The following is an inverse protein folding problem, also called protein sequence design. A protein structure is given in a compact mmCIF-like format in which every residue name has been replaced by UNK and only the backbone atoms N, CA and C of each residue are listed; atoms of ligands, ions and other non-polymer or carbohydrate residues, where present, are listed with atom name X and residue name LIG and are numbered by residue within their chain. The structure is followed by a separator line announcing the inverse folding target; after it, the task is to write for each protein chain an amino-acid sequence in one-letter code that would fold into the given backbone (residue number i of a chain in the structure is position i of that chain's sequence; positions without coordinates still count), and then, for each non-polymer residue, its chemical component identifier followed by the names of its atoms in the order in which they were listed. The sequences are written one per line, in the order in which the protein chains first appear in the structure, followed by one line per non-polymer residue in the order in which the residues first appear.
data_IF_210928236854
#
_entry.id   IF_210928236854
#
_cell.length_a   1.000
_cell.length_b   1.000
_cell.length_c   1.000
_cell.angle_alpha   90.00
_cell.angle_beta   90.00
_cell.angle_gamma   90.00
#
_symmetry.space_group_name_H-M   'P 1'
#
loop_
_entity.id
_entity.type
_entity.pdbx_description
1 polymer ?
#
# COMPACT_ATOMS: atom_id res chain seq x y z
N UNK A 1 62.31 -14.71 -39.12
CA UNK A 1 61.75 -13.59 -38.74
C UNK A 1 60.15 -13.99 -38.34
N UNK A 2 59.56 -15.32 -39.55
CA UNK A 2 58.44 -15.62 -38.88
C UNK A 2 57.98 -16.26 -37.25
N UNK A 3 59.03 -16.83 -36.95
CA UNK A 3 59.37 -17.73 -35.51
C UNK A 3 58.89 -15.93 -34.33
N UNK A 4 59.12 -14.63 -34.24
CA UNK A 4 58.70 -13.86 -33.84
C UNK A 4 57.85 -13.36 -34.06
N UNK A 5 57.04 -13.13 -34.98
CA UNK A 5 56.17 -13.39 -35.31
C UNK A 5 54.79 -14.02 -34.79
N UNK A 6 55.34 -15.05 -34.98
CA UNK A 6 54.14 -16.00 -34.15
C UNK A 6 54.45 -16.06 -32.37
N UNK A 7 55.61 -15.88 -32.16
CA UNK A 7 55.56 -15.74 -30.36
C UNK A 7 55.35 -14.23 -29.59
N UNK A 8 55.02 -13.25 -30.79
CA UNK A 8 54.86 -11.53 -30.34
C UNK A 8 52.92 -12.00 -30.22
N UNK A 9 52.05 -12.94 -31.63
CA UNK A 9 50.77 -12.99 -31.89
C UNK A 9 50.51 -13.86 -30.29
N UNK A 10 50.92 -15.14 -29.96
CA UNK A 10 50.50 -15.29 -29.16
C UNK A 10 50.59 -15.14 -27.59
N UNK A 11 51.99 -13.70 -27.22
CA UNK A 11 51.45 -13.07 -26.34
C UNK A 11 50.88 -12.38 -26.48
N UNK A 12 50.66 -11.90 -27.48
CA UNK A 12 48.98 -11.21 -27.48
C UNK A 12 48.02 -11.38 -26.99
N UNK A 13 48.04 -12.81 -27.61
CA UNK A 13 46.28 -13.76 -27.37
C UNK A 13 46.32 -13.88 -25.99
N UNK A 14 47.43 -13.79 -25.33
CA UNK A 14 47.59 -14.74 -23.73
C UNK A 14 47.18 -13.07 -23.20
N UNK A 15 47.40 -12.33 -23.51
CA UNK A 15 47.13 -10.65 -22.44
C UNK A 15 45.74 -10.52 -23.02
N UNK A 16 45.20 -10.45 -24.40
CA UNK A 16 44.09 -10.48 -24.37
C UNK A 16 42.68 -11.74 -23.53
N UNK A 17 43.36 -12.37 -23.22
CA UNK A 17 42.82 -13.89 -22.63
C UNK A 17 43.11 -13.06 -21.11
N UNK A 18 43.83 -12.64 -20.47
CA UNK A 18 44.11 -12.35 -19.38
C UNK A 18 43.35 -10.84 -18.80
N UNK A 19 43.10 -10.33 -19.82
CA UNK A 19 42.42 -8.51 -19.68
C UNK A 19 40.99 -9.32 -19.36
N UNK A 20 40.25 -10.39 -20.07
CA UNK A 20 38.98 -10.70 -20.13
C UNK A 20 38.75 -11.45 -19.36
N UNK A 21 39.61 -12.37 -18.55
CA UNK A 21 39.39 -13.10 -17.45
C UNK A 21 39.38 -11.73 -16.59
N UNK A 22 40.02 -11.10 -16.03
CA UNK A 22 40.16 -9.81 -15.44
C UNK A 22 38.99 -9.10 -14.90
N UNK A 23 38.25 -8.98 -16.27
CA UNK A 23 36.91 -7.94 -16.49
C UNK A 23 35.95 -8.82 -16.10
N UNK A 24 35.72 -10.26 -16.70
CA UNK A 24 34.79 -11.05 -16.06
C UNK A 24 35.16 -11.13 -14.52
N UNK A 25 36.13 -11.24 -13.87
CA UNK A 25 36.13 -11.55 -12.31
C UNK A 25 35.86 -10.07 -12.00
N UNK A 26 35.49 -9.17 -12.17
CA UNK A 26 35.93 -7.93 -11.60
C UNK A 26 33.92 -7.63 -11.69
N UNK A 27 33.61 -7.79 -13.09
CA UNK A 27 32.05 -8.33 -13.13
C UNK A 27 31.38 -8.71 -12.21
N UNK A 28 31.63 -9.81 -11.81
CA UNK A 28 31.02 -10.98 -11.03
C UNK A 28 31.41 -10.33 -9.33
N UNK A 29 32.65 -9.84 -9.10
CA UNK A 29 32.69 -9.30 -7.77
C UNK A 29 32.21 -8.04 -7.90
N UNK A 30 31.53 -6.87 -8.65
CA UNK A 30 30.68 -6.05 -8.45
C UNK A 30 28.93 -6.80 -8.59
N UNK A 31 29.04 -7.67 -8.90
CA UNK A 31 27.36 -8.29 -8.94
C UNK A 31 26.87 -8.66 -7.63
N UNK A 32 27.96 -9.05 -7.21
CA UNK A 32 28.36 -10.09 -5.90
C UNK A 32 28.13 -8.91 -5.05
N UNK A 33 28.65 -7.34 -4.92
CA UNK A 33 28.19 -6.68 -4.35
C UNK A 33 27.02 -5.87 -4.34
N UNK A 34 26.50 -5.42 -5.80
CA UNK A 34 25.23 -5.19 -5.51
C UNK A 34 23.94 -6.12 -4.69
N UNK A 35 24.40 -7.55 -5.26
CA UNK A 35 23.31 -8.05 -4.46
C UNK A 35 23.45 -8.08 -2.48
N UNK A 36 24.62 -8.00 -2.36
CA UNK A 36 24.90 -7.85 -0.90
C UNK A 36 24.08 -6.29 -0.19
N UNK A 37 24.16 -5.35 -1.01
CA UNK A 37 23.39 -4.32 -1.05
C UNK A 37 22.32 -4.31 -0.92
N UNK A 38 21.58 -5.33 -1.95
CA UNK A 38 20.15 -5.67 -1.76
C UNK A 38 19.59 -5.91 -0.84
N UNK A 39 20.71 -7.06 -0.20
CA UNK A 39 20.04 -7.87 0.74
C UNK A 39 20.32 -6.82 1.84
N UNK A 40 21.05 -5.89 2.63
CA UNK A 40 21.11 -4.94 3.20
C UNK A 40 19.81 -3.77 3.17
N UNK A 41 19.12 -3.72 2.47
CA UNK A 41 18.59 -2.32 2.41
C UNK A 41 17.21 -3.65 2.56
N UNK A 42 17.25 -4.64 1.64
CA UNK A 42 15.73 -5.57 1.90
C UNK A 42 15.35 -6.14 3.66
N UNK A 43 16.56 -5.73 4.28
CA UNK A 43 17.25 -6.62 5.38
C UNK A 43 16.29 -4.76 6.40
N UNK A 44 17.20 -3.83 6.41
CA UNK A 44 16.53 -2.96 6.61
C UNK A 44 14.90 -2.18 6.52
N UNK A 45 14.69 -2.68 4.97
CA UNK A 45 12.81 -2.02 5.15
C UNK A 45 12.31 -3.41 5.89
N UNK A 46 12.87 -4.59 6.05
CA UNK A 46 11.63 -5.33 6.94
C UNK A 46 11.56 -5.20 8.13
N UNK A 47 13.00 -4.63 8.96
CA UNK A 47 13.55 -4.31 10.27
C UNK A 47 11.96 -3.54 10.96
N UNK A 48 12.05 -2.22 9.80
CA UNK A 48 11.57 -0.99 9.54
C UNK A 48 9.55 -1.02 9.48
N UNK A 49 9.36 -2.02 8.47
CA UNK A 49 7.89 -2.72 8.53
C UNK A 49 7.86 -3.50 9.82
N UNK A 50 8.71 -4.28 10.57
CA UNK A 50 8.11 -4.62 11.56
C UNK A 50 7.64 -3.70 13.27
N UNK A 51 8.81 -2.91 13.40
CA UNK A 51 8.66 -1.77 13.49
C UNK A 51 7.04 -0.78 14.01
N UNK A 52 7.00 -1.19 12.76
CA UNK A 52 5.53 -0.36 12.16
C UNK A 52 4.60 -1.29 13.13
N UNK A 53 4.40 -2.46 12.26
CA UNK A 53 3.54 -3.32 12.75
C UNK A 53 3.50 -3.47 14.48
N UNK A 54 4.07 -3.54 15.04
CA UNK A 54 4.53 -3.69 16.78
C UNK A 54 3.64 -1.94 17.36
N UNK A 55 3.85 -1.25 16.66
CA UNK A 55 3.65 0.21 16.59
C UNK A 55 1.85 0.35 16.79
N UNK A 56 1.36 -0.11 15.14
CA UNK A 56 0.14 -0.75 15.19
C UNK A 56 -0.32 -1.47 16.12
N UNK A 57 -0.02 -2.34 16.63
CA UNK A 57 -0.22 -3.44 17.38
C UNK A 57 -0.27 -2.75 18.77
N UNK A 58 0.38 -1.98 19.22
CA UNK A 58 0.48 -1.09 20.90
C UNK A 58 -0.75 -0.37 20.88
N UNK A 59 -1.47 0.70 19.81
CA UNK A 59 -2.44 1.06 19.39
C UNK A 59 -3.63 0.62 19.25
N UNK A 60 -3.83 -0.88 19.19
CA UNK A 60 -4.87 -1.25 19.16
C UNK A 60 -5.01 -1.54 19.93
N UNK A 61 -3.89 -2.31 20.82
CA UNK A 61 -4.23 -3.27 22.63
C UNK A 61 -4.44 -1.86 23.48
N UNK A 62 -3.72 -0.77 22.89
CA UNK A 62 -4.12 0.23 24.07
C UNK A 62 -6.05 0.73 23.79
N UNK A 63 -6.14 1.19 22.76
CA UNK A 63 -7.63 1.10 22.61
C UNK A 63 -8.71 0.09 23.04
N UNK A 64 -8.05 -1.15 23.08
CA UNK A 64 -9.27 -1.94 23.68
C UNK A 64 -8.89 -1.99 25.34
N UNK A 65 -7.64 -1.99 25.64
CA UNK A 65 -8.09 -1.52 26.87
C UNK A 65 -8.79 -0.41 27.69
N UNK A 66 -8.77 0.99 26.67
CA UNK A 66 -9.47 1.80 27.33
C UNK A 66 -11.31 1.92 27.14
N UNK A 67 -11.38 0.95 25.76
CA UNK A 67 -13.04 0.50 25.70
C UNK A 67 -13.25 -0.35 26.96
N UNK A 68 -12.43 -1.31 27.29
CA UNK A 68 -12.71 -2.13 28.44
C UNK A 68 -12.92 -1.43 29.81
N UNK A 69 -12.00 -0.54 30.28
CA UNK A 69 -11.78 0.43 30.97
C UNK A 69 -13.50 1.43 31.78
N UNK A 70 -13.85 1.62 30.32
CA UNK A 70 -14.98 2.39 29.95
C UNK A 70 -16.34 1.63 30.16
N UNK A 71 -16.37 0.52 29.36
CA UNK A 71 -17.18 -0.67 30.13
C UNK A 71 -17.57 -1.16 31.81
N UNK A 72 -16.15 -1.08 31.95
CA UNK A 72 -16.37 -1.01 33.86
C UNK A 72 -16.91 -0.24 34.46
N UNK A 73 -16.40 1.19 34.09
CA UNK A 73 -16.72 2.23 35.12
C UNK A 73 -18.08 2.77 34.91
N UNK A 74 -18.53 2.48 33.68
CA UNK A 74 -20.01 2.54 33.07
C UNK A 74 -20.76 1.65 33.93
N UNK A 75 -20.68 0.23 34.71
CA UNK A 75 -21.30 -0.43 35.29
C UNK A 75 -21.01 -0.10 36.52
N UNK A 76 -19.98 0.47 37.02
CA UNK A 76 -19.65 1.18 38.24
C UNK A 76 -20.75 2.49 38.71
N UNK A 77 -20.63 3.08 37.43
CA UNK A 77 -21.44 4.14 37.13
C UNK A 77 -23.36 3.80 37.77
N UNK A 78 -23.46 2.84 36.88
CA UNK A 78 -24.92 2.27 37.27
C UNK A 78 -25.44 1.98 38.37
N UNK A 79 -24.28 1.38 38.58
CA UNK A 79 -24.76 0.43 40.64
C UNK A 79 -24.93 1.80 41.65
N UNK A 80 -24.15 2.78 40.90
CA UNK A 80 -24.14 4.47 42.37
C UNK A 80 -22.64 4.07 43.07
N UNK A 81 -21.33 2.86 42.50
CA UNK A 81 -20.66 2.65 43.30
C UNK A 81 -19.06 3.43 42.83
N UNK A 82 -19.31 4.19 42.43
CA UNK A 82 -17.99 5.22 41.57
C UNK A 82 -17.23 5.28 42.42
N UNK A 83 -16.21 4.74 43.18
CA UNK A 83 -15.29 5.01 43.88
C UNK A 83 -14.00 5.21 42.74
N UNK A 84 -12.98 6.32 44.21
CA UNK A 84 -11.53 6.67 43.45
C UNK A 84 -11.69 7.66 42.12
N UNK A 85 -12.99 7.96 41.53
CA UNK A 85 -12.61 8.75 40.50
C UNK A 85 -11.47 9.75 39.90
N UNK A 86 -11.38 10.42 41.11
CA UNK A 86 -9.41 11.07 40.44
C UNK A 86 -8.77 10.24 40.07
N UNK A 87 -8.26 9.29 40.72
CA UNK A 87 -7.54 7.70 40.31
C UNK A 87 -7.92 7.66 39.16
N UNK A 88 -8.98 7.25 38.76
CA UNK A 88 -9.43 6.52 37.34
C UNK A 88 -9.47 7.53 36.25
N UNK A 89 -9.28 8.77 36.41
CA UNK A 89 -9.88 10.47 35.69
C UNK A 89 -8.20 10.00 35.06
N UNK A 90 -6.85 10.57 35.97
CA UNK A 90 -5.55 10.43 36.27
C UNK A 90 -5.10 9.27 35.14
N UNK A 91 -5.80 7.59 35.62
CA UNK A 91 -4.74 6.73 34.83
C UNK A 91 -5.44 7.07 33.90
N UNK A 92 -7.02 7.79 33.13
CA UNK A 92 -7.34 7.66 31.57
C UNK A 92 -6.61 8.47 31.38
N UNK A 93 -6.30 9.73 31.35
CA UNK A 93 -5.54 10.75 30.92
C UNK A 93 -3.73 10.55 30.79
N UNK A 94 -3.64 9.57 31.49
CA UNK A 94 -2.16 9.00 31.22
C UNK A 94 -2.60 7.78 29.82
N UNK A 95 -3.58 7.11 29.48
CA UNK A 95 -3.47 5.79 28.51
C UNK A 95 -4.00 6.95 27.39
N UNK A 96 -4.42 7.92 27.44
CA UNK A 96 -5.38 8.47 26.07
C UNK A 96 -3.55 9.74 25.80
N UNK A 97 -3.12 9.89 26.72
CA UNK A 97 -1.53 10.65 26.60
C UNK A 97 -0.51 9.91 25.79
N UNK A 98 -0.27 8.44 26.22
CA UNK A 98 0.61 7.69 25.71
C UNK A 98 -0.21 7.21 24.73
N UNK A 99 -1.67 6.69 23.81
CA UNK A 99 -1.91 6.49 22.84
C UNK A 99 -1.96 7.83 21.74
N UNK A 100 -2.32 9.38 22.21
CA UNK A 100 -1.84 9.93 21.00
C UNK A 100 -0.34 10.20 20.81
N UNK A 101 0.68 9.92 22.00
CA UNK A 101 1.79 10.29 21.19
C UNK A 101 2.39 9.12 20.23
N UNK A 102 1.69 7.71 20.51
CA UNK A 102 1.86 6.55 19.41
C UNK A 102 1.53 6.87 18.05
N UNK A 103 0.16 7.60 18.15
CA UNK A 103 -0.26 8.15 17.03
C UNK A 103 -0.13 9.23 16.17
N UNK A 104 0.92 9.97 16.83
CA UNK A 104 1.56 11.31 16.55
C UNK A 104 2.53 11.16 15.74
N UNK A 105 3.51 9.53 16.47
CA UNK A 105 4.67 9.04 15.44
C UNK A 105 4.66 8.29 14.51
N UNK A 106 2.77 7.25 14.48
CA UNK A 106 2.59 6.82 13.10
C UNK A 106 2.33 8.20 12.04
N UNK A 107 1.69 9.38 12.28
CA UNK A 107 1.15 10.08 11.43
C UNK A 107 2.26 10.67 10.68
N UNK A 108 3.64 10.95 11.35
CA UNK A 108 4.93 11.10 10.85
C UNK A 108 5.21 9.98 9.95
N UNK A 109 5.02 8.50 10.32
CA UNK A 109 5.35 7.62 9.31
C UNK A 109 4.75 7.30 7.80
N UNK A 110 3.12 8.28 8.13
CA UNK A 110 1.93 8.22 6.88
C UNK A 110 2.64 9.57 6.10
N UNK A 111 3.13 10.24 6.84
CA UNK A 111 3.81 11.42 5.65
C UNK A 111 4.99 11.16 5.31
N UNK A 112 5.86 10.41 5.87
CA UNK A 112 6.94 10.08 4.99
C UNK A 112 6.64 9.17 3.77
N UNK A 113 6.01 7.84 4.20
CA UNK A 113 5.08 7.06 3.02
C UNK A 113 4.67 8.34 1.95
N UNK A 114 4.03 9.36 1.87
CA UNK A 114 3.32 10.08 1.05
C UNK A 114 4.61 10.75 0.33
N UNK A 115 5.27 11.45 1.14
CA UNK A 115 6.78 12.22 0.98
C UNK A 115 7.39 10.84 -0.59
N UNK A 116 7.46 9.66 -0.38
CA UNK A 116 8.56 8.74 -1.20
C UNK A 116 7.16 8.28 -1.94
N UNK A 117 6.17 8.25 -2.11
CA UNK A 117 5.26 8.08 -3.34
C UNK A 117 5.23 9.17 -4.11
N UNK A 118 5.22 10.87 -3.35
CA UNK A 118 5.32 11.74 -4.63
C UNK A 118 6.48 11.96 -4.83
N UNK A 119 7.73 11.56 -4.59
CA UNK A 119 9.06 11.92 -5.32
C UNK A 119 8.72 10.65 -6.66
N UNK A 120 8.19 9.46 -6.35
CA UNK A 120 8.19 8.31 -6.91
C UNK A 120 6.85 8.65 -8.47
N UNK A 121 6.27 8.92 -8.07
CA UNK A 121 5.50 9.72 -8.97
C UNK A 121 5.88 11.17 -9.83
N UNK A 122 7.24 12.16 -9.20
CA UNK A 122 7.43 12.88 -9.57
C UNK A 122 8.46 12.15 -10.57
N UNK A 123 9.25 11.31 -10.58
CA UNK A 123 10.38 10.16 -11.28
C UNK A 123 9.52 9.81 -12.89
N UNK A 124 8.14 9.29 -12.03
CA UNK A 124 7.14 8.27 -13.17
C UNK A 124 6.68 9.20 -14.34
N UNK A 125 6.70 10.59 -13.81
CA UNK A 125 6.16 11.67 -14.38
C UNK A 125 7.14 11.92 -15.26
N UNK A 126 8.32 12.07 -14.71
CA UNK A 126 10.00 12.56 -15.76
C UNK A 126 10.50 11.47 -16.56
N UNK A 127 10.37 9.97 -16.32
CA UNK A 127 10.16 9.06 -17.95
C UNK A 127 9.19 9.28 -18.75
N UNK A 128 7.96 9.70 -18.22
CA UNK A 128 6.65 9.96 -19.18
C UNK A 128 7.04 11.03 -20.29
N UNK A 129 7.88 11.88 -19.68
CA UNK A 129 8.31 13.00 -20.30
C UNK A 129 9.05 13.48 -21.19
N UNK A 130 10.08 12.52 -20.89
CA UNK A 130 11.30 12.06 -21.84
C UNK A 130 11.32 11.98 -23.23
N UNK A 131 11.83 13.29 -23.77
CA UNK A 131 11.21 12.81 -25.06
C UNK A 131 12.35 11.83 -25.96
N UNK A 132 11.39 10.85 -26.92
CA UNK A 132 12.42 10.31 -27.90
C UNK A 132 12.94 11.01 -28.84
N UNK A 133 14.43 11.89 -28.34
CA UNK A 133 14.97 12.01 -29.09
C UNK A 133 15.32 11.85 -30.76
N UNK A 134 15.53 12.59 -31.43
CA UNK A 134 15.47 12.12 -33.09
C UNK A 134 16.84 11.13 -33.16
N UNK A 135 17.21 10.26 -34.06
CA UNK A 135 18.13 8.93 -34.02
C UNK A 135 19.43 9.77 -34.32
N UNK A 136 20.15 10.65 -33.58
CA UNK A 136 21.46 11.21 -33.51
C UNK A 136 22.62 9.77 -33.40
N UNK A 137 23.43 9.76 -34.90
CA UNK A 137 23.93 8.26 -35.43
C UNK A 137 25.60 8.05 -34.16
N UNK A 138 24.78 7.76 -32.96
CA UNK A 138 25.46 7.06 -31.94
C UNK A 138 24.96 6.04 -31.19
N UNK A 139 25.74 4.55 -32.02
CA UNK A 139 24.98 3.36 -31.88
C UNK A 139 25.19 2.77 -30.81
N UNK A 140 25.30 3.46 -29.92
CA UNK A 140 25.64 3.20 -28.12
C UNK A 140 24.52 3.66 -27.12
N UNK A 141 23.57 4.46 -27.81
CA UNK A 141 22.64 4.64 -26.61
C UNK A 141 20.80 4.14 -26.38
N UNK A 142 20.79 3.56 -27.31
CA UNK A 142 19.44 2.77 -27.50
C UNK A 142 19.71 1.44 -27.01
N UNK A 143 20.89 0.54 -26.56
CA UNK A 143 20.85 -0.74 -26.00
C UNK A 143 20.80 -0.73 -24.06
N UNK A 144 21.66 0.24 -23.74
CA UNK A 144 21.76 0.32 -22.41
C UNK A 144 20.27 0.99 -21.72
N UNK A 145 19.78 1.96 -22.66
CA UNK A 145 18.28 2.90 -22.29
C UNK A 145 17.25 1.61 -22.46
N UNK A 146 17.24 0.49 -23.49
CA UNK A 146 16.42 -0.83 -23.15
C UNK A 146 16.68 -1.68 -21.97
N UNK A 147 18.20 -1.89 -21.60
CA UNK A 147 18.19 -2.92 -20.77
C UNK A 147 17.74 -1.88 -19.47
N UNK A 148 18.24 -0.61 -19.23
CA UNK A 148 17.62 -0.02 -18.00
C UNK A 148 16.04 -0.22 -17.92
N UNK A 149 15.31 0.61 -19.02
CA UNK A 149 13.91 -0.03 -18.46
C UNK A 149 13.52 -1.19 -19.08
N UNK A 150 13.93 -2.30 -19.16
CA UNK A 150 13.91 -3.53 -19.43
C UNK A 150 14.02 -3.95 -17.60
N UNK A 151 14.67 -3.59 -16.76
CA UNK A 151 14.91 -3.63 -15.69
C UNK A 151 13.85 -2.76 -14.64
N UNK A 152 13.38 -2.01 -15.26
CA UNK A 152 12.70 -1.31 -14.65
C UNK A 152 11.34 -1.61 -14.64
N UNK A 153 11.03 -2.14 -15.78
CA UNK A 153 9.57 -2.68 -16.15
C UNK A 153 9.52 -4.00 -15.42
N UNK A 154 10.45 -4.49 -15.31
CA UNK A 154 10.62 -5.91 -14.18
C UNK A 154 10.62 -5.35 -12.73
N UNK A 155 11.13 -5.02 -12.38
CA UNK A 155 11.05 -4.61 -11.22
C UNK A 155 9.40 -3.82 -10.61
N UNK A 156 9.15 -3.29 -11.64
CA UNK A 156 7.57 -2.94 -11.58
C UNK A 156 6.54 -3.90 -11.83
N UNK A 157 6.67 -4.64 -12.35
CA UNK A 157 5.86 -6.24 -12.49
C UNK A 157 6.17 -7.09 -11.21
N UNK A 158 7.11 -7.32 -10.63
CA UNK A 158 7.36 -7.76 -9.62
C UNK A 158 7.12 -7.18 -8.34
N UNK A 159 7.27 -6.30 -7.94
CA UNK A 159 6.69 -5.11 -7.57
C UNK A 159 4.96 -5.11 -7.29
N UNK A 160 4.04 -4.68 -8.48
CA UNK A 160 3.07 -5.17 -8.41
C UNK A 160 2.18 -6.63 -8.19
N UNK A 161 3.17 -7.41 -8.91
CA UNK A 161 2.84 -8.54 -8.48
C UNK A 161 2.98 -9.41 -6.91
N UNK A 162 3.92 -8.81 -5.58
CA UNK A 162 4.39 -8.61 -4.75
C UNK A 162 3.15 -7.90 -3.79
N UNK A 163 2.49 -6.98 -4.49
CA UNK A 163 1.45 -6.09 -4.02
C UNK A 163 0.32 -6.94 -4.39
N UNK A 164 -0.17 -7.54 -5.16
CA UNK A 164 -0.92 -7.83 -5.82
C UNK A 164 -1.43 -9.61 -4.50
N UNK A 165 0.00 -10.24 -4.59
CA UNK A 165 0.14 -11.71 -3.31
C UNK A 165 -0.21 -11.01 -1.82
N UNK A 166 0.10 -9.56 -1.45
CA UNK A 166 -0.02 -9.56 0.01
C UNK A 166 -1.84 -8.68 -0.17
N UNK A 167 -2.58 -8.24 -0.96
CA UNK A 167 -3.80 -7.60 -1.04
C UNK A 167 -4.43 -8.76 -0.87
N UNK A 168 -4.40 -10.40 -1.63
CA UNK A 168 -5.05 -11.24 -1.55
C UNK A 168 -4.83 -12.09 -0.22
N UNK A 169 -3.81 -12.07 0.04
CA UNK A 169 -3.13 -12.58 1.89
C UNK A 169 -4.16 -11.67 3.22
N UNK A 170 -3.86 -10.51 2.84
CA UNK A 170 -5.07 -9.64 3.68
C UNK A 170 -6.42 -10.08 3.37
N UNK A 171 -6.38 -9.62 2.38
CA UNK A 171 -8.35 -11.06 2.16
C UNK A 171 -8.83 -11.95 2.61
N UNK A 172 -7.55 -12.97 2.55
CA UNK A 172 -8.18 -14.23 3.45
C UNK A 172 -7.58 -14.06 4.61
N UNK A 173 -6.92 -13.04 5.22
CA UNK A 173 -6.52 -12.96 6.77
C UNK A 173 -8.28 -12.47 7.52
N UNK A 174 -8.69 -11.42 6.45
CA UNK A 174 -10.11 -10.49 7.09
C UNK A 174 -10.99 -11.92 7.08
N UNK A 175 -11.35 -12.36 5.86
CA UNK A 175 -12.72 -13.59 5.79
C UNK A 175 -12.13 -14.50 6.87
N UNK A 176 -10.97 -15.07 7.19
CA UNK A 176 -10.64 -16.24 8.28
C UNK A 176 -10.72 -15.54 9.71
N UNK A 177 -10.40 -14.14 10.08
CA UNK A 177 -10.86 -13.38 11.31
C UNK A 177 -11.90 -13.14 11.16
N UNK A 178 -13.13 -12.83 10.46
CA UNK A 178 -14.52 -13.33 10.48
C UNK A 178 -15.10 -14.26 10.73
N UNK A 179 -14.93 -15.45 9.91
CA UNK A 179 -14.82 -16.63 10.61
C UNK A 179 -14.99 -17.53 11.69
N UNK A 180 -14.02 -16.70 12.28
CA UNK A 180 -13.26 -17.11 14.08
C UNK A 180 -14.45 -16.43 14.35
N UNK A 181 -15.33 -14.78 14.50
CA UNK A 181 -15.76 -14.81 15.15
C UNK A 181 -17.88 -14.93 14.82
N UNK A 182 -18.03 -15.91 15.51
CA UNK A 182 -19.35 -16.44 15.62
C UNK A 182 -20.46 -15.65 16.43
N UNK A 183 -20.71 -14.67 15.20
CA UNK A 183 -21.03 -13.30 15.57
C UNK A 183 -21.83 -13.70 14.56
N UNK A 184 -23.45 -14.32 14.22
CA UNK A 184 -23.94 -13.79 12.56
C UNK A 184 -23.45 -11.87 12.38
N UNK A 185 -23.22 -11.81 11.47
CA UNK A 185 -22.84 -10.12 10.86
C UNK A 185 -24.40 -9.46 10.72
N UNK A 186 -24.95 -8.43 12.14
CA UNK A 186 -25.98 -8.40 12.22
C UNK A 186 -25.87 -6.74 11.03
N UNK A 187 -26.75 -7.23 10.22
CA UNK A 187 -27.38 -5.87 9.25
C UNK A 187 -27.09 -4.27 10.02
N UNK A 188 -26.55 -3.55 10.00
CA UNK A 188 -26.20 -2.49 10.53
C UNK A 188 -26.62 -1.58 9.45
N UNK A 189 -27.80 0.06 10.05
CA UNK A 189 -28.11 0.81 8.93
C UNK A 189 -27.34 1.72 8.60
N UNK A 190 -26.71 1.49 6.94
CA UNK A 190 -25.71 2.49 6.51
C UNK A 190 -25.46 4.17 6.52
N UNK A 191 -25.23 5.27 7.42
CA UNK A 191 -25.10 6.43 7.09
C UNK A 191 -24.66 6.66 6.27
N UNK A 192 -25.12 7.72 5.14
CA UNK A 192 -24.46 8.22 4.13
C UNK A 192 -24.49 10.10 4.05
N UNK A 193 -23.79 10.39 5.28
CA UNK A 193 -23.92 12.06 5.35
C UNK A 193 -22.61 12.41 4.74
N UNK A 194 -21.60 11.67 4.60
CA UNK A 194 -20.22 12.75 3.47
C UNK A 194 -20.19 11.64 2.31
N UNK A 195 -21.36 11.62 2.45
CA UNK A 195 -21.16 11.58 0.53
C UNK A 195 -22.42 12.03 -0.24
N UNK A 196 -22.40 12.34 -1.57
CA UNK A 196 -23.28 13.25 -1.83
C UNK A 196 -24.43 12.26 -2.54
N UNK A 197 -25.42 12.94 -3.13
CA UNK A 197 -26.50 11.91 -3.85
C UNK A 197 -25.80 12.11 -5.37
N UNK A 198 -25.95 10.76 -5.72
CA UNK A 198 -25.55 10.82 -7.80
C UNK A 198 -26.40 11.10 -8.44
N UNK A 199 -26.20 12.00 -8.73
CA UNK A 199 -26.45 12.74 -10.03
C UNK A 199 -26.08 12.54 -11.68
N UNK A 200 -27.02 12.40 -12.45
CA UNK A 200 -26.13 12.46 -13.91
C UNK A 200 -25.98 13.95 -14.29
N UNK A 201 -25.84 14.82 -13.66
CA UNK A 201 -26.06 16.55 -13.67
C UNK A 201 -24.87 16.66 -13.22
N UNK A 202 -24.66 16.15 -11.69
CA UNK A 202 -23.34 16.28 -11.34
C UNK A 202 -22.08 16.19 -11.45
N UNK A 203 -20.41 16.57 -11.60
CA UNK A 203 -19.67 16.29 -12.38
C UNK A 203 -19.07 15.24 -11.82
N UNK A 204 -19.42 14.52 -10.98
CA UNK A 204 -18.70 13.45 -9.78
C UNK A 204 -18.37 12.17 -10.71
N UNK A 205 -17.27 11.87 -10.53
CA UNK A 205 -17.08 10.50 -11.50
C UNK A 205 -17.95 9.45 -10.82
N UNK A 206 -18.15 8.61 -11.99
CA UNK A 206 -18.98 7.53 -11.23
C UNK A 206 -18.56 6.38 -10.73
N UNK A 207 -17.00 6.50 -10.98
CA UNK A 207 -16.34 4.91 -10.79
C UNK A 207 -16.24 4.99 -9.12
N UNK A 208 -15.13 6.19 -8.55
CA UNK A 208 -15.33 6.62 -7.35
C UNK A 208 -16.57 6.51 -6.42
N UNK A 209 -17.54 6.99 -6.76
CA UNK A 209 -18.63 7.27 -6.42
C UNK A 209 -19.55 5.75 -5.96
N UNK A 210 -19.52 5.17 -7.06
CA UNK A 210 -20.25 3.62 -6.82
C UNK A 210 -18.88 2.63 -5.55
N UNK A 211 -17.67 3.12 -5.86
CA UNK A 211 -16.94 2.23 -5.27
C UNK A 211 -16.82 2.72 -3.82
N UNK A 212 -17.25 3.74 -3.15
CA UNK A 212 -17.55 4.15 -2.06
C UNK A 212 -18.98 4.06 -1.57
N UNK A 213 -19.96 4.28 -2.41
CA UNK A 213 -21.44 3.32 -1.83
C UNK A 213 -21.45 2.22 -1.58
N UNK A 214 -20.57 1.20 -2.14
CA UNK A 214 -20.37 -0.52 -2.56
C UNK A 214 -19.57 -1.07 -0.94
N UNK A 215 -18.55 0.09 -0.68
CA UNK A 215 -17.90 -0.42 0.30
C UNK A 215 -18.44 -0.50 1.44
N UNK A 216 -19.20 0.94 1.90
CA UNK A 216 -20.13 1.17 2.75
C UNK A 216 -21.33 0.26 2.85
N UNK A 217 -21.96 -0.45 1.87
CA UNK A 217 -23.31 -1.59 1.94
C UNK A 217 -22.31 -3.00 2.81
N UNK A 218 -20.86 -2.83 2.51
CA UNK A 218 -20.24 -4.47 2.60
C UNK A 218 -19.86 -3.95 4.19
N UNK A 219 -19.70 -2.59 4.50
CA UNK A 219 -19.18 -2.68 5.89
C UNK A 219 -20.17 -2.44 7.28
N UNK A 220 -21.32 -1.98 6.63
CA UNK A 220 -22.64 -2.61 7.42
C UNK A 220 -23.41 -3.95 7.62
N UNK A 221 -22.98 -4.81 5.99
CA UNK A 221 -23.19 -5.67 6.10
C UNK A 221 -24.67 -6.15 5.45
N UNK A 222 -24.76 -5.25 4.84
CA UNK A 222 -26.16 -4.99 4.02
C UNK A 222 -26.83 -6.14 2.88
N UNK A 223 -27.50 -6.57 3.09
CA UNK A 223 -27.94 -7.91 2.41
C UNK A 223 -28.04 -7.59 0.72
N UNK A 224 -27.94 -8.20 -0.47
CA UNK A 224 -27.91 -7.96 -1.78
C UNK A 224 -29.12 -7.55 -1.88
N UNK A 225 -30.30 -8.34 -1.40
CA UNK A 225 -31.55 -7.85 -1.78
C UNK A 225 -32.03 -6.22 -1.37
N UNK A 226 -31.48 -5.71 -0.62
CA UNK A 226 -31.72 -4.10 0.18
C UNK A 226 -30.64 -3.57 -0.40
N UNK A 227 -29.58 -3.44 -1.56
CA UNK A 227 -28.58 -2.62 -2.26
C UNK A 227 -29.28 -1.69 -3.21
N UNK A 228 -30.45 -2.33 -4.03
CA UNK A 228 -31.40 -1.60 -4.85
C UNK A 228 -32.19 -0.52 -3.78
N UNK A 229 -32.73 -0.73 -2.55
CA UNK A 229 -33.45 0.24 -2.25
C UNK A 229 -32.17 1.79 -1.43
N UNK A 230 -30.97 1.27 -0.96
CA UNK A 230 -30.34 2.16 -1.09
C UNK A 230 -29.74 2.48 -1.92
N UNK A 231 -29.62 2.22 -3.39
CA UNK A 231 -29.53 2.97 -4.39
C UNK A 231 -29.88 3.55 -4.55
N UNK A 232 -31.71 3.57 -4.57
CA UNK A 232 -32.40 4.45 -5.45
C UNK A 232 -32.43 5.66 -4.31
N UNK A 233 -32.35 5.67 -2.71
CA UNK A 233 -32.53 6.51 -1.85
C UNK A 233 -31.31 7.49 -2.01
N UNK A 234 -29.77 7.24 -2.95
CA UNK A 234 -28.88 7.66 -2.71
C UNK A 234 -28.91 8.61 -4.21
N UNK A 235 -29.88 8.02 -5.18
CA UNK A 235 -29.75 8.06 -6.89
C UNK A 235 -30.83 9.73 -6.92
N UNK A 236 -30.18 10.66 -7.40
CA UNK A 236 -31.34 12.10 -7.74
C UNK A 236 -31.28 11.92 -9.42
N UNK A 237 -32.13 13.34 -9.49
CA UNK A 237 -31.77 13.70 -11.05
C UNK A 237 -32.44 12.65 -12.56
N UNK A 238 -31.63 12.83 -13.39
CA UNK A 238 -32.19 11.78 -14.60
C UNK A 238 -31.42 10.04 -14.05
N UNK A 239 -31.19 9.98 -13.43
CA UNK A 239 -30.73 8.63 -12.57
C UNK A 239 -31.68 7.96 -11.89
N UNK A 240 -32.27 8.70 -10.96
CA UNK A 240 -33.25 8.38 -10.32
C UNK A 240 -34.88 8.16 -11.47
N UNK A 241 -34.82 8.68 -12.34
CA UNK A 241 -35.87 8.58 -13.47
C UNK A 241 -35.23 7.52 -14.70
N UNK A 242 -34.27 7.41 -14.94
CA UNK A 242 -33.84 5.88 -15.03
C UNK A 242 -34.25 4.48 -14.33
N UNK A 243 -33.83 4.51 -12.97
CA UNK A 243 -34.07 3.65 -12.56
C UNK A 243 -35.28 3.25 -12.04
N UNK A 244 -36.31 4.17 -11.87
CA UNK A 244 -38.01 4.41 -12.14
C UNK A 244 -38.83 3.29 -13.46
N UNK A 245 -37.83 3.41 -14.51
CA UNK A 245 -37.83 3.05 -15.74
C UNK A 245 -37.84 1.85 -15.93
N UNK A 246 -36.80 1.00 -15.18
CA UNK A 246 -36.28 -0.17 -14.88
C UNK A 246 -37.21 -0.78 -13.77
N UNK A 247 -37.29 -0.16 -13.03
CA UNK A 247 -38.91 -1.03 -12.04
C UNK A 247 -39.81 -0.99 -12.52
N UNK A 248 -40.63 -0.16 -13.30
CA UNK A 248 -41.43 -0.08 -13.65
C UNK A 248 -41.82 -1.27 -14.77
N UNK A 249 -42.26 -2.79 -14.64
CA UNK A 249 -42.55 -3.20 -15.41
C UNK A 249 -44.22 -4.29 -14.63
#
# INVERSE_FOLDING_TARGET
MLLLITEAKQRSDAVAAAAKKKAEDAAKARLSAIEQQRQQDEAAAKAADEERIQRHEKIFSGERALLTMAADWRAEAETGKMEESEIKSALLLSHVTDLLATCITQQEDIHSLDNVLAQFHSRLRQLEQRPVAAPDANSSNTSDRLEALEIDVGSLKDGVQLQQTATQQLEQQICTAATHSSSEPRETTPRFDDQEIFCASTNTDPIPWFRKFELKLQLHHVSEHKHHAYLYSRSGGAFQVWLDNLLSK
#
